data_IF_142154411469
#
_entry.id   IF_142154411469
#
_cell.length_a   1.000
_cell.length_b   1.000
_cell.length_c   1.000
_cell.angle_alpha   90.00
_cell.angle_beta   90.00
_cell.angle_gamma   90.00
#
_symmetry.space_group_name_H-M   'P 1'
#
loop_
_entity.id
_entity.type
_entity.pdbx_description
1 polymer ?
#
# COMPACT_ATOMS: atom_id res chain seq x y z
N UNK A 1 4.09 8.22 25.40
CA UNK A 1 3.66 6.89 25.61
C UNK A 1 4.60 5.97 24.40
N UNK A 2 5.36 4.98 25.13
CA UNK A 2 6.53 4.53 23.93
C UNK A 2 5.33 3.36 23.30
N UNK A 3 5.79 3.17 22.22
CA UNK A 3 4.85 2.86 21.12
C UNK A 3 5.44 0.94 21.26
N UNK A 4 4.99 0.00 21.41
CA UNK A 4 5.65 -1.08 21.63
C UNK A 4 5.67 -2.36 20.41
N UNK A 5 6.89 -2.62 20.19
CA UNK A 5 6.50 -3.25 18.59
C UNK A 5 6.20 -4.51 18.32
N UNK A 6 4.70 -5.16 18.21
CA UNK A 6 4.27 -5.97 17.86
C UNK A 6 4.50 -6.39 16.71
N UNK A 7 4.91 -7.76 16.13
CA UNK A 7 4.80 -8.06 14.69
C UNK A 7 3.33 -9.10 14.55
N UNK A 8 2.82 -8.33 13.31
CA UNK A 8 1.28 -9.13 13.08
C UNK A 8 1.68 -8.82 11.42
N UNK A 9 0.84 -10.05 10.80
CA UNK A 9 0.72 -10.17 9.27
C UNK A 9 -0.16 -8.74 8.75
N UNK A 10 0.39 -7.84 8.33
CA UNK A 10 0.04 -6.83 7.69
C UNK A 10 0.06 -7.02 6.06
N UNK A 11 -0.64 -6.58 5.35
CA UNK A 11 -1.04 -6.34 3.85
C UNK A 11 -0.12 -5.31 3.56
N UNK A 12 0.43 -5.47 3.00
CA UNK A 12 1.92 -4.46 1.78
C UNK A 12 1.46 -4.05 0.48
N UNK A 13 1.62 -2.61 -0.14
CA UNK A 13 1.87 -2.25 -1.53
C UNK A 13 3.29 -2.51 -2.18
N UNK A 14 4.10 -3.17 -3.04
CA UNK A 14 5.51 -3.11 -3.37
C UNK A 14 5.32 -1.58 -4.29
N UNK A 15 6.10 -0.39 -3.14
CA UNK A 15 6.17 0.10 -3.85
C UNK A 15 6.99 0.19 -4.70
N UNK A 16 7.87 -0.14 -4.93
CA UNK A 16 9.25 -0.27 -5.42
C UNK A 16 9.16 -0.07 -7.69
N UNK A 17 7.93 -1.37 -7.51
CA UNK A 17 7.45 -1.53 -9.37
C UNK A 17 6.44 0.10 -9.71
N UNK A 18 5.79 0.79 -8.62
CA UNK A 18 4.94 1.74 -8.91
C UNK A 18 5.42 2.91 -8.76
N UNK A 19 6.83 3.19 -8.03
CA UNK A 19 7.97 3.82 -8.04
C UNK A 19 8.50 4.11 -9.62
N UNK A 20 9.13 3.36 -10.01
CA UNK A 20 9.76 3.55 -11.46
C UNK A 20 8.98 4.32 -12.30
N UNK A 21 7.42 3.90 -12.99
CA UNK A 21 6.90 4.94 -13.44
C UNK A 21 7.10 6.39 -13.25
N UNK A 22 6.46 6.28 -11.99
CA UNK A 22 6.43 7.71 -11.83
C UNK A 22 7.78 8.83 -11.56
N UNK A 23 8.98 8.31 -11.73
CA UNK A 23 10.26 8.66 -11.67
C UNK A 23 10.31 9.26 -13.01
N UNK A 24 10.31 8.10 -14.28
CA UNK A 24 10.40 8.03 -15.17
C UNK A 24 9.44 9.01 -15.79
N UNK A 25 7.97 9.27 -15.40
CA UNK A 25 7.24 10.45 -15.82
C UNK A 25 7.77 12.07 -15.11
N UNK A 26 8.52 12.02 -14.54
CA UNK A 26 9.15 13.04 -14.22
C UNK A 26 10.39 13.81 -14.60
N UNK A 27 10.91 12.29 -14.90
CA UNK A 27 12.51 12.94 -16.03
C UNK A 27 12.09 13.19 -17.41
N UNK A 28 10.81 12.36 -18.04
CA UNK A 28 10.61 12.84 -19.36
C UNK A 28 9.92 14.18 -19.58
N UNK A 29 9.86 14.89 -18.39
CA UNK A 29 8.99 16.27 -17.95
C UNK A 29 7.86 16.25 -18.24
N UNK A 30 6.93 15.01 -18.71
CA UNK A 30 5.18 14.40 -18.56
C UNK A 30 4.45 15.41 -17.04
N UNK A 31 5.36 15.06 -15.98
CA UNK A 31 5.47 15.75 -14.99
C UNK A 31 5.91 17.21 -14.29
N UNK A 32 5.47 18.17 -14.38
CA UNK A 32 6.54 19.29 -14.16
C UNK A 32 6.37 19.58 -12.51
N UNK A 33 6.97 19.57 -11.86
CA UNK A 33 6.67 20.59 -10.43
C UNK A 33 7.14 22.21 -10.80
N UNK A 34 5.95 23.01 -9.92
CA UNK A 34 6.44 24.22 -9.68
C UNK A 34 6.50 24.71 -8.30
N UNK A 35 7.88 24.89 -7.57
CA UNK A 35 8.96 25.39 -8.36
C UNK A 35 9.46 24.29 -8.54
N UNK A 36 10.72 24.13 -9.40
CA UNK A 36 11.45 22.96 -10.07
C UNK A 36 12.53 22.63 -8.88
N UNK A 37 13.19 23.31 -8.19
CA UNK A 37 13.55 22.49 -6.47
C UNK A 37 12.46 21.85 -6.00
N UNK A 38 11.65 20.97 -6.24
CA UNK A 38 10.73 20.07 -5.47
C UNK A 38 11.27 19.08 -6.17
N UNK A 39 12.13 18.63 -7.07
CA UNK A 39 12.02 17.45 -8.18
C UNK A 39 13.18 16.49 -6.99
N UNK A 40 14.02 17.61 -5.99
CA UNK A 40 15.31 17.16 -5.99
C UNK A 40 14.23 15.87 -4.51
N UNK A 41 13.61 17.00 -3.83
CA UNK A 41 12.84 16.40 -2.65
C UNK A 41 11.67 14.67 -2.96
N UNK A 42 11.47 14.77 -4.02
CA UNK A 42 10.28 14.07 -4.57
C UNK A 42 11.86 13.13 -4.96
N UNK A 43 12.64 12.93 -6.04
CA UNK A 43 13.55 12.01 -6.51
C UNK A 43 14.18 11.53 -4.76
N UNK A 44 14.38 12.03 -3.94
CA UNK A 44 15.23 11.62 -2.49
C UNK A 44 14.11 10.57 -1.84
N UNK A 45 12.40 11.05 -2.68
CA UNK A 45 11.90 10.02 -1.59
C UNK A 45 11.37 8.86 -2.11
N UNK A 46 11.25 9.15 -3.44
CA UNK A 46 10.88 7.84 -4.77
C UNK A 46 12.23 6.98 -5.10
N UNK A 47 13.52 7.29 -4.34
CA UNK A 47 14.24 6.39 -4.26
C UNK A 47 14.79 5.76 -3.10
N UNK A 48 14.09 5.98 -1.71
CA UNK A 48 14.39 5.71 -0.66
C UNK A 48 12.79 5.13 0.02
N UNK A 49 11.77 4.77 -0.86
CA UNK A 49 10.50 4.07 -0.83
C UNK A 49 10.45 3.07 -0.57
N UNK A 50 9.85 2.69 1.29
CA UNK A 50 9.48 1.46 1.33
C UNK A 50 7.55 0.57 1.32
N UNK A 51 8.19 -0.69 1.24
CA UNK A 51 6.69 -1.53 1.39
C UNK A 51 5.88 -0.37 2.03
N UNK A 52 4.64 -0.07 1.10
CA UNK A 52 3.51 0.60 1.89
C UNK A 52 2.22 -0.03 2.73
N UNK A 53 2.33 -0.13 3.83
CA UNK A 53 1.27 -1.50 4.84
C UNK A 53 0.11 -0.35 4.74
N UNK A 54 -0.97 -1.45 4.20
CA UNK A 54 -1.93 -0.56 3.48
C UNK A 54 -3.56 -0.90 4.93
N UNK A 55 -2.92 -2.16 5.94
CA UNK A 55 -3.73 -2.52 6.36
C UNK A 55 -3.44 -1.94 8.02
N UNK A 56 -4.99 -1.54 8.76
CA UNK A 56 -4.74 -1.52 9.70
C UNK A 56 -6.09 -2.15 10.67
N UNK A 57 -6.05 -1.76 11.97
CA UNK A 57 -6.50 -2.37 13.09
C UNK A 57 -7.39 -1.19 13.32
N UNK A 58 -8.47 -0.65 12.83
CA UNK A 58 -9.52 0.07 13.15
C UNK A 58 -11.10 0.24 12.93
N UNK A 59 -11.60 0.85 13.25
CA UNK A 59 -13.35 0.56 13.30
C UNK A 59 -13.99 1.13 11.96
N UNK A 60 -13.08 2.53 11.21
CA UNK A 60 -13.40 3.08 10.57
C UNK A 60 -12.36 3.20 9.46
N UNK A 61 -12.76 2.52 7.95
CA UNK A 61 -12.04 2.66 6.87
C UNK A 61 -13.14 1.71 5.31
N UNK A 62 -12.30 1.86 4.37
CA UNK A 62 -12.64 0.74 3.72
C UNK A 62 -11.97 -0.90 4.34
N UNK A 63 -12.99 -1.85 3.43
CA UNK A 63 -12.67 -3.38 4.37
C UNK A 63 -11.70 -3.46 2.81
N UNK A 64 -10.80 -4.49 3.04
CA UNK A 64 -9.80 -5.09 2.10
C UNK A 64 -10.71 -6.01 1.46
N UNK A 65 -10.53 -5.87 0.32
CA UNK A 65 -11.61 -7.07 -0.49
C UNK A 65 -10.76 -8.03 -0.81
N UNK A 66 -10.07 -9.11 0.50
CA UNK A 66 -9.65 -10.52 0.90
C UNK A 66 -10.70 -11.15 1.73
N UNK A 67 -10.22 -12.80 1.32
CA UNK A 67 -11.30 -13.63 1.97
C UNK A 67 -10.20 -14.50 1.82
N UNK A 68 -10.55 -15.31 2.90
CA UNK A 68 -9.97 -16.99 3.37
C UNK A 68 -10.48 -17.64 3.19
N UNK A 69 -9.83 -19.22 2.37
CA UNK A 69 -10.53 -20.46 2.52
C UNK A 69 -10.53 -20.78 4.32
N UNK A 70 -10.85 -22.80 4.44
CA UNK A 70 -11.11 -22.96 5.77
C UNK A 70 -9.50 -23.91 5.90
N UNK A 71 -8.40 -23.72 4.42
CA UNK A 71 -6.82 -23.80 4.91
C UNK A 71 -6.63 -22.80 4.88
N UNK A 72 -6.40 -21.66 5.16
CA UNK A 72 -5.93 -19.97 4.86
C UNK A 72 -5.45 -19.60 3.51
N UNK A 73 -5.35 -20.45 2.62
CA UNK A 73 -5.47 -19.86 1.48
C UNK A 73 -6.45 -18.36 0.98
N UNK A 74 -5.72 -17.38 0.32
CA UNK A 74 -5.82 -15.69 0.55
C UNK A 74 -6.42 -15.55 -1.12
N UNK A 75 -7.60 -15.08 -1.15
CA UNK A 75 -8.37 -14.59 -2.41
C UNK A 75 -8.35 -13.37 -2.10
N UNK A 76 -8.42 -12.66 -3.57
CA UNK A 76 -8.51 -10.90 -3.28
C UNK A 76 -9.57 -10.91 -4.53
N UNK A 77 -10.61 -9.81 -4.72
CA UNK A 77 -11.69 -9.84 -5.43
C UNK A 77 -12.66 -10.33 -5.19
N UNK A 78 -13.98 -10.46 -6.33
CA UNK A 78 -15.51 -10.73 -5.44
C UNK A 78 -15.43 -12.54 -4.78
N UNK A 79 -16.62 -12.60 -4.19
CA UNK A 79 -16.29 -13.52 -3.52
C UNK A 79 -17.40 -14.69 -4.09
N UNK A 80 -16.23 -16.00 -4.16
CA UNK A 80 -16.53 -17.51 -4.29
C UNK A 80 -17.70 -18.03 -2.97
N UNK A 81 -17.86 -18.68 -3.08
CA UNK A 81 -19.30 -19.35 -2.24
C UNK A 81 -18.92 -19.83 -1.10
N UNK A 82 -17.78 -19.77 -1.00
CA UNK A 82 -17.16 -20.71 0.38
C UNK A 82 -15.93 -20.16 0.96
N UNK A 83 -15.80 -18.63 0.85
CA UNK A 83 -14.70 -17.86 1.53
C UNK A 83 -15.29 -16.95 2.55
N UNK A 84 -14.54 -17.54 3.93
CA UNK A 84 -14.99 -16.30 5.05
C UNK A 84 -14.48 -15.47 4.54
N UNK A 85 -15.03 -13.95 5.07
CA UNK A 85 -14.30 -12.66 4.74
C UNK A 85 -13.30 -12.02 5.83
N UNK A 86 -12.02 -11.52 5.50
CA UNK A 86 -11.26 -10.82 6.09
C UNK A 86 -11.76 -9.82 6.65
N UNK A 87 -11.24 -9.55 8.02
CA UNK A 87 -11.45 -8.71 9.44
C UNK A 87 -10.54 -7.68 9.00
N UNK A 88 -9.70 -7.53 8.00
CA UNK A 88 -8.83 -6.43 7.78
C UNK A 88 -9.40 -4.74 7.38
N UNK A 89 -9.17 -4.12 7.72
CA UNK A 89 -9.68 -3.08 7.08
C UNK A 89 -8.41 -2.29 6.47
N UNK A 90 -8.63 -1.17 5.53
CA UNK A 90 -7.60 -0.92 4.62
C UNK A 90 -8.07 1.08 5.06
N UNK A 91 -7.02 1.45 5.44
CA UNK A 91 -7.36 3.02 5.32
C UNK A 91 -7.79 3.95 4.43
N UNK A 92 -8.89 4.82 4.72
CA UNK A 92 -8.90 5.96 4.07
C UNK A 92 -8.26 6.09 2.86
#
# INVERSE_FOLDING_TARGET
>A
AVIEPYLTDQWYVAVESLAKPAIEAVESGEIRFVPENWNKTYYQWMHNIQDWCISRQLWWGHRIPAWYDENGKVFVGAPKKKCVKSTALAVT
#
